data_IF_929181826320
#
_entry.id   IF_929181826320
#
_cell.length_a   1.000
_cell.length_b   1.000
_cell.length_c   1.000
_cell.angle_alpha   90.00
_cell.angle_beta   90.00
_cell.angle_gamma   90.00
#
_symmetry.space_group_name_H-M   'P 1'
#
loop_
_entity.id
_entity.type
_entity.pdbx_description
1 polymer ?
#
# COMPACT_ATOMS: atom_id res chain seq x y z
N UNK A 1 3.66 -9.89 19.66
CA UNK A 1 1.98 -10.14 19.09
C UNK A 1 1.87 -10.07 17.34
N UNK A 2 1.41 -11.42 17.52
CA UNK A 2 0.77 -12.11 15.53
C UNK A 2 0.16 -10.79 14.89
N UNK A 3 1.44 -10.38 14.07
CA UNK A 3 0.62 -9.09 12.86
C UNK A 3 -0.21 -10.24 11.82
N UNK A 4 -0.85 -9.45 11.03
CA UNK A 4 -1.03 -9.47 9.51
C UNK A 4 -0.08 -9.27 8.67
N UNK A 5 0.32 -9.81 8.01
CA UNK A 5 1.11 -9.41 6.92
C UNK A 5 0.80 -8.52 5.49
N UNK A 6 1.09 -7.82 5.13
CA UNK A 6 0.46 -7.02 3.57
C UNK A 6 1.41 -7.14 3.06
N UNK A 7 1.79 -7.82 1.99
CA UNK A 7 2.83 -7.64 0.50
C UNK A 7 2.11 -6.74 -0.55
N UNK A 8 2.74 -5.83 -0.98
CA UNK A 8 2.05 -4.99 -1.87
C UNK A 8 3.33 -5.02 -2.72
N UNK A 9 4.76 -5.22 -2.65
CA UNK A 9 5.54 -5.20 -3.80
C UNK A 9 5.43 -6.54 -4.13
N UNK A 10 5.14 -6.99 -5.15
CA UNK A 10 5.08 -7.79 -6.19
C UNK A 10 3.37 -8.18 -6.28
N UNK A 11 3.38 -9.50 -6.78
CA UNK A 11 1.58 -9.88 -6.31
C UNK A 11 1.42 -9.91 -4.85
N UNK A 12 -0.03 -9.30 -4.95
CA UNK A 12 -0.54 -8.76 -3.76
C UNK A 12 -0.65 -10.05 -2.67
N UNK A 13 -0.77 -9.95 -1.86
CA UNK A 13 -0.80 -11.07 -0.43
C UNK A 13 -1.32 -10.75 0.94
N UNK A 14 -2.56 -10.77 1.87
CA UNK A 14 -2.51 -10.40 3.12
C UNK A 14 -2.71 -11.80 3.50
N UNK A 15 -1.85 -12.12 4.98
CA UNK A 15 -1.52 -13.40 5.73
C UNK A 15 -2.15 -12.76 6.84
N UNK A 16 -3.04 -13.48 7.60
CA UNK A 16 -3.63 -13.46 9.07
C UNK A 16 -2.43 -13.44 9.95
N UNK A 17 -2.47 -13.41 11.08
CA UNK A 17 -1.48 -13.95 12.55
C UNK A 17 -1.34 -15.11 12.13
N UNK A 18 -2.56 -15.80 12.03
CA UNK A 18 -2.59 -17.51 12.19
C UNK A 18 -1.11 -18.51 11.33
N UNK A 19 -0.86 -17.60 9.95
CA UNK A 19 -0.21 -17.60 9.19
C UNK A 19 -1.82 -17.89 7.63
N UNK A 20 -2.69 -18.29 8.12
CA UNK A 20 -3.47 -18.35 7.20
C UNK A 20 -3.68 -17.52 5.70
N UNK A 21 -3.19 -17.04 4.81
CA UNK A 21 -3.25 -16.27 3.95
C UNK A 21 -5.53 -15.88 3.05
N UNK A 22 -5.48 -14.80 3.59
CA UNK A 22 -6.99 -14.30 3.23
C UNK A 22 -6.93 -13.79 1.63
N UNK A 23 -8.19 -14.65 0.81
CA UNK A 23 -8.06 -14.18 -0.41
C UNK A 23 -9.39 -12.44 -0.51
N UNK A 24 -8.25 -11.89 -1.04
CA UNK A 24 -9.13 -10.71 -1.37
C UNK A 24 -9.20 -10.27 -2.56
N UNK A 25 -10.01 -10.75 -3.07
CA UNK A 25 -10.70 -11.10 -4.55
C UNK A 25 -10.61 -9.89 -5.38
N UNK A 26 -11.48 -8.87 -4.55
CA UNK A 26 -11.59 -7.34 -5.03
C UNK A 26 -10.46 -6.38 -5.47
N UNK A 27 -10.07 -6.31 -6.74
CA UNK A 27 -9.03 -4.89 -6.70
C UNK A 27 -9.38 -3.85 -6.54
N UNK A 28 -10.42 -3.61 -6.20
CA UNK A 28 -10.48 -1.97 -5.43
C UNK A 28 -10.13 -2.61 -3.88
N UNK A 29 -10.54 -3.29 -3.09
CA UNK A 29 -10.01 -3.42 -2.09
C UNK A 29 -8.61 -4.05 -1.70
N UNK A 30 -7.77 -4.58 -2.71
CA UNK A 30 -6.04 -4.38 -2.65
C UNK A 30 -5.68 -2.87 -2.77
N UNK A 31 -6.62 -2.15 -3.75
CA UNK A 31 -6.27 -0.93 -4.36
C UNK A 31 -6.11 0.67 -2.37
N UNK A 32 -7.83 0.17 -1.56
CA UNK A 32 -8.07 0.59 -0.71
C UNK A 32 -6.72 -0.20 0.00
N UNK A 33 -6.43 -1.15 0.19
CA UNK A 33 -5.15 -1.41 1.36
C UNK A 33 -3.86 -0.43 0.93
N UNK A 34 -3.67 -0.25 -0.82
CA UNK A 34 -2.55 -0.09 -1.19
C UNK A 34 -2.15 1.73 -0.58
N UNK A 35 -3.74 2.36 -1.24
CA UNK A 35 -4.08 3.70 -0.67
C UNK A 35 -3.88 4.15 0.77
N UNK A 36 -4.25 3.52 1.71
CA UNK A 36 -3.70 3.06 3.31
C UNK A 36 -2.74 3.10 3.78
N UNK A 37 -2.27 2.14 3.12
CA UNK A 37 -0.44 1.65 3.42
C UNK A 37 0.62 2.60 3.19
N UNK A 38 0.22 3.24 2.02
CA UNK A 38 0.84 4.54 1.78
C UNK A 38 0.64 5.70 2.66
N UNK A 39 -0.06 5.68 3.15
CA UNK A 39 -0.44 7.04 4.21
C UNK A 39 0.84 6.93 5.32
N UNK A 40 1.64 8.10 5.57
CA UNK A 40 2.22 7.81 6.37
C UNK A 40 1.24 7.34 7.79
N UNK A 41 0.35 7.81 7.78
CA UNK A 41 -0.37 7.88 9.50
C UNK A 41 -1.43 6.13 9.10
N UNK A 42 -1.61 5.71 7.46
CA UNK A 42 -2.36 4.37 7.59
C UNK A 42 -4.10 5.14 7.09
N UNK A 43 -4.01 6.41 7.25
CA UNK A 43 -5.27 6.80 6.72
C UNK A 43 -5.54 7.77 6.06
N UNK A 44 -6.81 8.00 4.95
CA UNK A 44 -7.48 8.51 4.32
C UNK A 44 -8.40 9.25 4.72
N UNK A 45 -9.09 10.38 3.97
CA UNK A 45 -10.45 10.83 3.99
C UNK A 45 -10.88 9.76 3.16
N UNK A 46 -12.26 9.58 3.10
CA UNK A 46 -13.52 8.62 2.31
C UNK A 46 -13.91 9.80 1.28
N UNK A 47 -13.91 10.85 1.65
CA UNK A 47 -14.27 11.88 -0.29
C UNK A 47 -12.85 10.95 -1.20
N UNK A 48 -11.94 11.51 -0.29
CA UNK A 48 -10.39 11.33 -1.35
C UNK A 48 -10.03 9.86 -2.31
N UNK A 49 -10.96 8.19 -0.93
CA UNK A 49 -10.82 7.23 -1.21
C UNK A 49 -11.53 7.18 -2.55
N UNK A 50 -12.95 7.71 -2.27
CA UNK A 50 -14.53 7.79 -3.01
C UNK A 50 -13.48 8.11 -4.47
N UNK A 51 -13.18 9.42 -4.39
CA UNK A 51 -12.49 9.72 -5.65
C UNK A 51 -11.64 9.08 -6.60
N UNK A 52 -10.35 8.75 -6.03
CA UNK A 52 -9.86 7.59 -6.46
C UNK A 52 -10.08 6.71 -6.89
N UNK A 53 -11.30 5.79 -6.40
CA UNK A 53 -11.19 4.41 -6.59
C UNK A 53 -12.77 4.67 -7.25
N UNK A 54 -13.97 5.38 -7.34
CA UNK A 54 -14.89 5.43 -7.76
C UNK A 54 -15.42 6.85 -7.89
N UNK A 55 -14.51 7.49 -8.74
CA UNK A 55 -14.78 8.99 -9.32
C UNK A 55 -15.25 9.02 -10.56
N UNK A 56 -15.31 7.63 -11.41
CA UNK A 56 -16.65 7.46 -12.63
C UNK A 56 -18.07 7.65 -11.70
N UNK A 57 -17.94 7.15 -10.61
CA UNK A 57 -19.66 7.11 -10.42
C UNK A 57 -20.20 7.94 -9.61
N UNK A 58 -21.47 8.08 -9.49
CA UNK A 58 -22.37 8.68 -8.96
C UNK A 58 -21.82 8.74 -7.24
N UNK A 59 -21.96 9.98 -6.54
CA UNK A 59 -21.85 10.28 -5.12
C UNK A 59 -22.24 8.94 -4.54
N UNK A 60 -23.55 8.91 -4.15
CA UNK A 60 -24.07 7.90 -3.54
C UNK A 60 -23.80 6.30 -3.82
N UNK A 61 -23.65 5.94 -4.65
CA UNK A 61 -22.92 4.64 -5.29
C UNK A 61 -21.53 5.17 -5.12
N UNK A 62 -20.85 5.70 -5.16
CA UNK A 62 -19.25 5.32 -5.01
C UNK A 62 -19.02 5.58 -3.24
N UNK A 63 -20.29 5.88 -2.54
CA UNK A 63 -20.21 6.05 -1.21
C UNK A 63 -20.50 4.48 -0.41
N UNK A 64 -21.86 3.61 -1.56
CA UNK A 64 -21.89 2.46 -1.14
C UNK A 64 -20.86 1.66 -1.78
N UNK A 65 -20.12 1.93 -2.63
CA UNK A 65 -18.89 0.90 -2.79
C UNK A 65 -18.33 0.92 -1.66
N UNK A 66 -17.89 1.73 -1.46
CA UNK A 66 -16.50 2.24 -0.05
C UNK A 66 -17.17 1.41 0.67
N UNK A 67 -18.66 1.17 1.27
CA UNK A 67 -19.25 0.41 2.30
C UNK A 67 -18.98 -1.08 2.13
N UNK A 68 -19.28 -1.30 1.32
CA UNK A 68 -19.39 -2.47 0.37
C UNK A 68 -17.81 -3.11 0.86
N UNK A 69 -16.51 -2.48 0.02
CA UNK A 69 -15.59 -3.39 0.24
C UNK A 69 -14.77 -2.83 1.77
N UNK A 70 -15.45 -1.92 2.67
CA UNK A 70 -15.07 -2.14 3.76
C UNK A 70 -15.77 -3.37 4.86
N UNK A 71 -16.42 -3.30 4.46
CA UNK A 71 -18.02 -4.89 5.16
C UNK A 71 -16.70 -6.24 4.38
N UNK A 72 -16.53 -6.45 3.69
CA UNK A 72 -15.59 -7.48 3.37
C UNK A 72 -14.51 -8.08 3.95
N UNK A 73 -13.92 -6.52 3.85
CA UNK A 73 -12.01 -6.48 4.91
C UNK A 73 -12.50 -7.05 6.17
N UNK A 74 -13.80 -6.30 6.72
CA UNK A 74 -13.77 -6.69 7.99
C UNK A 74 -14.43 -7.91 8.41
N UNK A 75 -15.18 -8.60 7.64
CA UNK A 75 -15.79 -10.07 7.63
C UNK A 75 -14.71 -10.75 7.23
N UNK A 76 -13.67 -10.65 6.36
CA UNK A 76 -12.24 -11.47 6.09
C UNK A 76 -11.08 -11.46 7.56
N UNK A 77 -11.31 -10.39 8.33
CA UNK A 77 -10.29 -10.41 9.27
C UNK A 77 -11.07 -10.68 10.20
N UNK A 78 -12.19 -10.91 10.37
CA UNK A 78 -12.96 -10.57 11.50
C UNK A 78 -12.03 -12.05 13.00
N UNK A 79 -11.41 -12.77 12.31
CA UNK A 79 -10.87 -13.41 13.68
C UNK A 79 -9.83 -13.32 14.73
N UNK A 80 -9.54 -11.68 14.57
CA UNK A 80 -8.24 -11.24 15.21
C UNK A 80 -9.08 -9.87 16.37
N UNK A 81 -8.74 -10.01 17.13
CA UNK A 81 -8.95 -9.36 18.53
C UNK A 81 -8.92 -7.50 18.36
N UNK A 82 -8.25 -7.15 17.00
CA UNK A 82 -7.72 -6.17 16.75
C UNK A 82 -8.48 -6.02 15.41
N UNK A 83 -9.01 -4.70 14.95
CA UNK A 83 -9.37 -4.64 13.39
C UNK A 83 -8.30 -4.22 12.63
N UNK A 84 -7.97 -4.89 11.25
CA UNK A 84 -7.12 -4.24 10.32
C UNK A 84 -7.56 -3.16 9.48
N UNK A 85 -8.52 -2.71 9.59
CA UNK A 85 -9.54 -1.81 8.82
C UNK A 85 -10.69 -0.86 9.76
N UNK A 86 -9.89 0.51 10.26
CA UNK A 86 -11.00 1.14 11.15
C UNK A 86 -11.55 2.22 10.26
N UNK A 87 -12.55 2.48 10.49
CA UNK A 87 -13.54 3.92 9.58
C UNK A 87 -14.33 4.43 10.25
N UNK A 88 -14.71 5.73 10.05
CA UNK A 88 -15.60 6.54 10.51
C UNK A 88 -16.09 7.16 9.83
N UNK A 89 -17.05 7.90 10.33
CA UNK A 89 -17.84 8.83 8.97
C UNK A 89 -17.21 9.64 8.08
N UNK A 90 -16.07 9.69 8.62
CA UNK A 90 -14.86 10.69 7.51
C UNK A 90 -13.71 10.31 7.33
N UNK A 91 -12.97 8.91 7.53
CA UNK A 91 -12.23 8.61 7.59
C UNK A 91 -12.26 7.19 7.45
N UNK A 92 -10.69 6.44 6.99
CA UNK A 92 -10.52 4.80 6.95
C UNK A 92 -9.45 4.79 7.24
N UNK A 93 -8.79 4.34 8.02
CA UNK A 93 -7.26 3.74 8.54
C UNK A 93 -7.15 2.38 8.64
N UNK A 94 -5.57 1.93 8.17
CA UNK A 94 -5.45 0.90 7.99
C UNK A 94 -4.68 0.99 9.49
N UNK A 95 -4.63 0.07 10.63
CA UNK A 95 -4.21 -0.10 12.20
C UNK A 95 -2.88 -0.73 11.73
N UNK A 96 -2.29 0.22 11.07
CA UNK A 96 -0.67 -0.04 11.15
C UNK A 96 0.29 -0.69 12.57
N UNK A 97 -0.42 -0.75 13.40
CA UNK A 97 -0.16 -1.13 14.69
C UNK A 97 0.14 -3.23 14.84
N UNK A 98 -1.11 -3.82 13.87
CA UNK A 98 -1.46 -4.94 13.82
C UNK A 98 -1.05 -5.80 12.30
N UNK A 99 -0.49 -4.73 11.48
CA UNK A 99 0.20 -5.46 10.14
C UNK A 99 2.05 -4.65 9.79
N UNK A 100 2.16 -5.69 9.31
CA UNK A 100 3.50 -5.49 9.08
C UNK A 100 3.65 -5.10 7.77
N UNK A 101 3.65 -4.44 6.79
CA UNK A 101 3.62 -3.87 5.34
C UNK A 101 5.15 -3.93 4.74
N UNK A 102 5.79 -4.43 3.98
CA UNK A 102 6.62 -4.67 3.58
C UNK A 102 7.09 -2.76 2.53
N UNK A 103 6.10 -2.16 2.15
CA UNK A 103 6.83 -0.69 1.57
C UNK A 103 7.00 -0.07 2.49
N UNK A 104 6.61 -0.18 4.08
CA UNK A 104 7.07 0.59 4.84
C UNK A 104 8.64 0.27 5.72
N UNK A 105 8.99 -0.81 5.15
CA UNK A 105 10.27 -1.80 5.43
C UNK A 105 11.22 -0.89 4.72
N UNK A 106 12.26 -0.58 5.05
CA UNK A 106 13.77 -0.07 3.81
C UNK A 106 14.41 -1.40 3.39
N UNK A 107 14.38 -2.56 4.17
CA UNK A 107 15.33 -3.44 4.33
C UNK A 107 14.72 -4.42 3.29
N UNK A 108 12.90 -4.21 2.92
CA UNK A 108 12.24 -4.74 2.05
C UNK A 108 12.39 -4.38 0.94
N UNK A 109 12.24 -3.05 0.98
CA UNK A 109 12.11 -1.85 -0.05
C UNK A 109 13.83 -2.13 -1.16
N UNK A 110 14.49 -2.34 -0.53
CA UNK A 110 15.78 -2.71 -1.15
C UNK A 110 16.14 -3.99 -1.14
N UNK A 111 15.44 -5.16 -0.99
CA UNK A 111 15.34 -6.79 -1.19
C UNK A 111 14.32 -6.79 -2.52
N UNK A 112 13.61 -6.08 -2.80
CA UNK A 112 12.44 -6.49 -3.22
C UNK A 112 12.64 -5.59 -4.75
N UNK A 113 12.33 -7.14 -5.86
CA UNK A 113 12.29 -6.44 -7.27
C UNK A 113 11.01 -6.61 -7.99
N UNK A 114 9.96 -6.83 -6.93
CA UNK A 114 8.74 -6.72 -7.07
C UNK A 114 7.66 -5.21 -7.49
N UNK A 115 7.33 -4.80 -8.24
CA UNK A 115 6.47 -3.80 -8.94
C UNK A 115 5.44 -3.23 -7.86
N UNK A 116 5.23 -2.26 -7.28
CA UNK A 116 3.80 -2.14 -6.59
C UNK A 116 2.88 -2.46 -6.95
N UNK A 117 2.41 -3.51 -6.06
CA UNK A 117 0.48 -3.84 -6.43
C UNK A 117 0.60 -4.29 -8.06
N UNK A 118 1.57 -4.94 -8.07
CA UNK A 118 2.08 -5.52 -9.62
C UNK A 118 0.69 -6.16 -10.22
N UNK A 119 0.34 -6.10 -11.51
CA UNK A 119 -1.03 -6.07 -12.34
C UNK A 119 -2.30 -5.89 -11.93
N UNK A 120 -2.20 -5.33 -10.77
CA UNK A 120 -3.62 -3.99 -10.54
C UNK A 120 -3.74 -2.99 -11.42
N UNK A 121 -4.65 -2.62 -12.16
CA UNK A 121 -5.42 -1.62 -12.99
C UNK A 121 -7.11 -1.67 -12.46
N UNK A 122 -7.53 -0.49 -12.69
CA UNK A 122 -8.84 -0.61 -12.45
C UNK A 122 -9.27 0.20 -13.55
N UNK A 123 -10.04 -0.28 -14.06
CA UNK A 123 -10.66 0.39 -15.90
C UNK A 123 -11.74 1.15 -15.21
N UNK A 124 -11.44 2.49 -15.71
CA UNK A 124 -12.62 3.48 -15.80
C UNK A 124 -12.26 4.80 -14.73
N UNK A 125 -10.77 4.53 -14.25
CA UNK A 125 -10.92 5.15 -12.74
C UNK A 125 -9.03 5.91 -12.90
N UNK A 126 -9.03 6.82 -13.70
CA UNK A 126 -7.92 7.33 -14.72
C UNK A 126 -7.69 7.96 -13.08
N UNK A 127 -7.74 8.65 -12.29
CA UNK A 127 -6.94 9.00 -11.09
C UNK A 127 -6.70 8.28 -10.19
N UNK A 128 -6.96 7.38 -9.93
CA UNK A 128 -6.37 6.20 -9.40
C UNK A 128 -5.45 5.53 -9.79
N UNK A 129 -5.59 5.35 -11.44
CA UNK A 129 -3.85 5.12 -12.44
C UNK A 129 -3.34 5.92 -12.79
N UNK A 130 -3.14 7.17 -12.22
CA UNK A 130 -1.89 8.14 -12.25
C UNK A 130 -1.76 7.75 -10.80
N UNK A 131 -2.25 7.54 -10.10
CA UNK A 131 -1.59 7.99 -8.63
C UNK A 131 -0.58 6.44 -8.11
N UNK A 132 -1.15 5.20 -8.91
CA UNK A 132 -0.74 4.30 -8.94
C UNK A 132 0.61 4.07 -9.19
N UNK A 133 0.87 4.58 -10.83
CA UNK A 133 2.04 5.43 -11.49
C UNK A 133 3.14 6.19 -10.94
N UNK A 134 2.85 7.25 -10.26
CA UNK A 134 3.37 7.98 -9.33
C UNK A 134 3.73 7.15 -8.02
N UNK A 135 2.94 6.42 -7.79
CA UNK A 135 3.51 5.72 -6.99
C UNK A 135 4.55 4.60 -6.71
N UNK A 136 4.64 3.63 -7.75
CA UNK A 136 5.37 2.82 -8.40
C UNK A 136 6.66 3.85 -9.04
N UNK A 137 6.91 4.61 -9.54
CA UNK A 137 7.74 5.21 -9.41
C UNK A 137 8.83 6.10 -8.77
N UNK A 138 7.92 6.62 -7.18
CA UNK A 138 8.93 6.79 -6.43
C UNK A 138 9.28 5.66 -5.16
N UNK A 139 8.91 4.58 -5.58
CA UNK A 139 9.43 3.38 -4.97
C UNK A 139 10.31 2.70 -5.85
N UNK A 140 10.31 2.87 -6.82
CA UNK A 140 11.39 2.40 -7.94
C UNK A 140 13.10 3.18 -7.42
N UNK A 141 12.63 4.66 -7.55
CA UNK A 141 13.41 5.78 -7.19
C UNK A 141 14.32 5.09 -5.93
N UNK A 142 13.38 4.80 -4.60
CA UNK A 142 13.86 4.79 -3.65
C UNK A 142 14.44 3.03 -3.34
N UNK A 143 14.43 2.12 -4.39
CA UNK A 143 15.30 0.37 -4.74
C UNK A 143 15.87 0.81 -5.49
N UNK A 144 16.68 1.75 -6.30
CA UNK A 144 17.49 1.81 -6.96
C UNK A 144 18.71 1.99 -6.05
N UNK A 145 20.24 2.26 -7.13
CA UNK A 145 21.33 1.60 -6.04
C UNK A 145 21.41 2.90 -5.79
N UNK A 146 21.89 2.74 -4.46
CA UNK A 146 22.25 4.22 -3.96
C UNK A 146 23.66 4.43 -5.04
N UNK A 147 23.93 5.97 -5.03
CA UNK A 147 25.31 6.15 -5.98
C UNK A 147 26.39 5.87 -5.11
N UNK A 148 26.88 4.71 -5.53
CA UNK A 148 28.89 4.53 -4.70
C UNK A 148 29.00 6.05 -4.57
N UNK A 149 28.67 6.49 -3.39
CA UNK A 149 29.79 7.56 -2.75
C UNK A 149 31.54 7.30 -2.74
N UNK A 150 31.78 7.44 -3.93
CA UNK A 150 33.58 6.65 -4.03
C UNK A 150 34.54 7.14 -5.19
N UNK A 151 34.82 8.49 -4.88
CA UNK A 151 35.92 8.93 -5.42
C UNK A 151 36.30 9.94 -4.65
N UNK A 152 37.10 10.12 -3.47
CA UNK A 152 37.74 11.18 -3.27
C UNK A 152 39.19 11.07 -3.42
N UNK A 153 39.85 11.47 -4.91
CA UNK A 153 41.06 11.09 -5.10
C UNK A 153 41.71 12.07 -3.92
N UNK A 154 42.48 11.78 -3.09
CA UNK A 154 43.10 12.37 -2.36
C UNK A 154 44.60 11.86 -2.98
N UNK A 155 45.78 12.41 -3.43
CA UNK A 155 47.17 12.29 -3.54
C UNK A 155 47.38 13.85 -3.52
N UNK A 156 48.03 13.46 -2.50
CA UNK A 156 49.35 15.19 -2.34
C UNK A 156 50.32 14.65 -2.76
N UNK A 157 50.93 15.29 -2.93
CA UNK A 157 53.16 15.38 -3.27
C UNK A 157 53.67 14.51 -2.91
N UNK A 158 54.59 14.19 -4.16
CA UNK A 158 55.75 13.65 -3.53
C UNK A 158 56.59 13.54 -4.34
N UNK A 159 57.18 14.99 -4.82
CA UNK A 159 59.05 14.84 -4.39
C UNK A 159 59.49 13.39 -5.44
N UNK A 160 60.28 13.83 -6.45
CA UNK A 160 61.57 13.41 -6.64
C UNK A 160 61.46 14.28 -8.01
#
# INVERSE_FOLDING_TARGET
MALYRLRLLGAFQLVAPNGQRLDVTSKKAIALLGLLASANSGERWRAWIQDKLWGSRELRQAQASLRRELHGLRKLTAGSPFPLVEATSRTVRLNLNVVDVDIRSEDALLRSSGEFLEGIDIAGEESFEEWLREMRNNLADLSGPMPLAGKQYHSSVGLD
#
